data_IF_069300863195
#
_entry.id   IF_069300863195
#
_cell.length_a   1.000
_cell.length_b   1.000
_cell.length_c   1.000
_cell.angle_alpha   90.00
_cell.angle_beta   90.00
_cell.angle_gamma   90.00
#
_symmetry.space_group_name_H-M   'P 1'
#
loop_
_entity.id
_entity.type
_entity.pdbx_description
1 polymer ?
#
# COMPACT_ATOMS: atom_id res chain seq x y z
N UNK A 1 -17.01 6.95 1.35
CA UNK A 1 -16.35 6.61 -0.31
C UNK A 1 -15.62 5.75 -0.37
N UNK A 2 -15.97 4.90 -1.49
CA UNK A 2 -15.04 3.76 -1.45
C UNK A 2 -13.51 3.82 -1.68
N UNK A 3 -12.67 3.20 -1.36
CA UNK A 3 -11.34 2.50 -1.68
C UNK A 3 -10.84 2.38 -2.84
N UNK A 4 -9.81 2.58 -3.64
CA UNK A 4 -9.40 1.64 -4.48
C UNK A 4 -9.61 -0.16 -4.28
N UNK A 5 -9.01 -0.34 -3.32
CA UNK A 5 -9.51 -1.94 -2.87
C UNK A 5 -11.01 -1.87 -3.06
N UNK A 6 -11.30 -1.64 -2.45
CA UNK A 6 -13.17 -1.95 -2.29
C UNK A 6 -13.53 -1.74 -3.70
N UNK A 7 -12.94 -0.48 -4.44
CA UNK A 7 -13.72 -0.76 -5.90
C UNK A 7 -13.54 -1.43 -6.53
N UNK A 8 -12.07 -2.00 -6.30
CA UNK A 8 -11.33 -2.71 -7.70
C UNK A 8 -11.16 -4.47 -7.47
N UNK A 9 -10.88 -4.91 -5.79
CA UNK A 9 -10.81 -6.13 -5.26
C UNK A 9 -11.85 -6.37 -4.57
N UNK A 10 -13.07 -6.34 -4.05
CA UNK A 10 -13.90 -6.59 -3.19
C UNK A 10 -13.90 -8.00 -2.17
N UNK A 11 -13.47 -8.68 -3.08
CA UNK A 11 -12.88 -10.04 -2.95
C UNK A 11 -11.72 -10.23 -2.03
N UNK A 12 -10.59 -9.55 -2.38
CA UNK A 12 -9.24 -9.96 -2.29
C UNK A 12 -9.33 -9.97 -0.70
N UNK A 13 -8.41 -11.36 -0.48
CA UNK A 13 -8.15 -11.71 1.01
C UNK A 13 -6.58 -11.35 1.59
N UNK A 14 -5.85 -10.75 0.79
CA UNK A 14 -4.66 -9.97 1.58
C UNK A 14 -4.95 -9.86 2.65
N UNK A 15 -3.87 -9.82 3.76
CA UNK A 15 -4.13 -10.11 5.10
C UNK A 15 -3.29 -8.21 5.40
N UNK A 16 -2.70 -7.68 4.62
CA UNK A 16 -2.41 -6.41 4.55
C UNK A 16 -3.46 -5.15 4.06
N UNK A 17 -4.44 -5.83 3.04
CA UNK A 17 -4.95 -4.70 2.42
C UNK A 17 -6.56 -5.37 1.85
N UNK A 18 -6.34 -6.45 1.31
CA UNK A 18 -8.08 -7.40 1.12
C UNK A 18 -9.38 -6.89 1.88
N UNK A 19 -10.23 -6.25 1.25
CA UNK A 19 -11.50 -6.12 2.00
C UNK A 19 -12.14 -6.79 2.53
N UNK A 20 -12.21 -8.28 1.75
CA UNK A 20 -12.64 -9.77 2.30
C UNK A 20 -11.64 -10.52 3.53
N UNK A 21 -10.64 -10.05 4.06
CA UNK A 21 -10.20 -10.61 5.08
C UNK A 21 -10.24 -10.01 6.27
N UNK A 22 -11.49 -10.77 7.28
CA UNK A 22 -11.88 -9.76 8.64
C UNK A 22 -10.64 -10.29 9.59
N UNK A 23 -9.71 -10.83 9.41
CA UNK A 23 -8.47 -10.54 10.46
C UNK A 23 -7.49 -9.69 9.95
N UNK A 24 -7.42 -9.12 8.53
CA UNK A 24 -6.23 -8.37 7.88
C UNK A 24 -6.57 -6.83 8.20
N UNK A 25 -5.63 -6.16 8.12
CA UNK A 25 -5.10 -4.85 8.42
C UNK A 25 -6.22 -3.60 7.51
N UNK A 26 -6.58 -4.26 6.53
CA UNK A 26 -7.20 -3.50 5.61
C UNK A 26 -7.20 -1.95 5.41
N UNK A 27 -5.87 -1.95 5.06
CA UNK A 27 -4.82 -0.17 4.15
C UNK A 27 -6.45 -0.51 3.28
N UNK A 28 -6.54 0.60 3.10
CA UNK A 28 -7.69 2.01 2.65
C UNK A 28 -6.96 2.93 1.91
N UNK A 29 -6.41 2.70 0.23
CA UNK A 29 -6.39 3.38 -0.41
C UNK A 29 -7.10 4.35 -0.98
N UNK A 30 -6.69 5.88 -1.33
CA UNK A 30 -7.71 6.88 -2.41
C UNK A 30 -6.55 7.66 -2.76
N UNK A 31 -7.22 8.24 -4.21
CA UNK A 31 -6.18 8.85 -5.13
C UNK A 31 -6.44 10.30 -4.72
N UNK A 32 -5.06 11.16 -4.73
CA UNK A 32 -4.99 12.85 -4.44
C UNK A 32 -4.34 13.50 -5.01
N UNK A 33 -4.67 13.50 -5.81
CA UNK A 33 -3.76 14.45 -7.60
C UNK A 33 -2.90 13.25 -7.71
N UNK A 34 -1.84 14.04 -7.43
CA UNK A 34 -1.28 12.88 -7.82
C UNK A 34 -0.15 11.76 -7.55
N UNK A 35 -0.54 11.69 -5.95
CA UNK A 35 -0.64 10.91 -5.30
C UNK A 35 -1.51 9.83 -4.65
N UNK A 36 -1.69 9.02 -4.20
CA UNK A 36 -2.22 7.96 -3.46
C UNK A 36 -2.14 8.08 -2.11
N UNK A 37 -3.46 8.33 -1.17
CA UNK A 37 -3.40 8.33 0.28
C UNK A 37 -3.84 7.30 1.27
N UNK A 38 -3.66 7.05 2.50
CA UNK A 38 -4.35 6.00 3.69
C UNK A 38 -4.25 6.66 4.99
N UNK A 39 -5.19 6.49 5.59
CA UNK A 39 -4.97 6.59 7.05
C UNK A 39 -5.20 5.12 7.75
N UNK A 40 -4.43 4.98 8.67
CA UNK A 40 -4.52 3.82 9.29
C UNK A 40 -4.04 3.97 10.66
N UNK A 41 -5.36 3.05 11.40
CA UNK A 41 -5.50 3.18 13.16
C UNK A 41 -4.73 2.24 13.62
N UNK A 42 -3.49 2.15 14.23
CA UNK A 42 -2.86 1.21 14.75
C UNK A 42 -3.27 0.84 15.95
N UNK A 43 -3.33 -0.55 16.89
CA UNK A 43 -3.54 -1.22 17.72
C UNK A 43 -3.08 -1.68 18.54
N UNK A 44 -2.86 -2.28 19.84
CA UNK A 44 -2.26 -2.41 20.84
C UNK A 44 -1.22 -3.93 20.06
N UNK A 45 -2.20 -4.27 19.35
CA UNK A 45 -1.31 -5.76 19.05
C UNK A 45 -0.43 -5.97 17.98
N UNK A 46 -0.40 -4.80 17.59
CA UNK A 46 0.31 -4.80 16.18
C UNK A 46 1.69 -3.81 16.67
N UNK A 47 2.06 -3.81 18.51
CA UNK A 47 3.03 -2.75 18.93
C UNK A 47 4.49 -3.69 19.15
N UNK A 48 5.56 -3.14 18.58
CA UNK A 48 6.84 -3.49 18.83
C UNK A 48 7.05 -3.77 20.44
N UNK A 49 6.84 -2.44 20.53
CA UNK A 49 7.43 -2.30 22.03
C UNK A 49 6.41 -1.20 22.49
N UNK A 50 5.91 -1.13 23.62
CA UNK A 50 4.55 -0.14 24.32
C UNK A 50 4.97 1.35 23.77
N UNK A 51 3.41 1.68 23.36
CA UNK A 51 3.65 2.94 22.45
C UNK A 51 4.11 2.39 20.89
N UNK A 52 4.71 1.93 20.63
CA UNK A 52 5.30 1.97 19.19
C UNK A 52 5.06 0.77 17.89
N UNK A 53 5.01 1.14 17.23
CA UNK A 53 4.59 0.52 15.82
C UNK A 53 5.28 -0.33 15.42
N UNK A 54 5.28 -1.87 15.22
CA UNK A 54 5.95 -2.79 14.67
C UNK A 54 6.79 -2.28 13.72
N UNK A 55 8.28 -2.58 13.19
CA UNK A 55 8.47 -2.25 12.05
C UNK A 55 7.99 -2.95 10.68
N UNK A 56 8.05 -4.59 11.04
CA UNK A 56 7.05 -5.56 10.11
C UNK A 56 5.74 -4.80 9.63
N UNK A 57 4.80 -4.70 10.49
CA UNK A 57 3.32 -4.20 10.56
C UNK A 57 3.28 -2.77 9.56
N UNK A 58 4.54 -1.49 9.90
CA UNK A 58 5.03 -0.54 8.89
C UNK A 58 5.63 -1.28 7.38
N UNK A 59 6.18 -2.21 7.42
CA UNK A 59 6.57 -3.03 5.99
C UNK A 59 5.17 -3.45 5.60
N UNK A 60 4.37 -3.96 6.01
CA UNK A 60 3.12 -4.41 5.60
C UNK A 60 2.26 -3.20 4.98
N UNK A 61 2.10 -2.16 5.67
CA UNK A 61 0.96 -1.38 5.85
C UNK A 61 1.91 -0.55 4.01
N UNK A 62 2.93 0.16 4.03
CA UNK A 62 3.50 0.21 2.82
C UNK A 62 3.70 -0.24 1.53
N UNK A 63 4.30 -1.78 1.90
CA UNK A 63 3.99 -2.59 0.69
C UNK A 63 2.49 -2.77 0.09
N UNK A 64 1.75 -3.01 0.90
CA UNK A 64 0.48 -3.08 0.14
C UNK A 64 -0.10 -1.27 -0.92
N UNK A 65 0.61 -0.40 0.45
CA UNK A 65 -0.29 0.87 0.07
C UNK A 65 0.96 1.18 -1.49
N UNK A 66 1.79 1.31 -1.59
CA UNK A 66 2.46 0.91 -2.71
C UNK A 66 2.38 -0.04 -3.78
N UNK A 67 1.78 -1.11 -3.65
CA UNK A 67 1.16 -1.82 -4.56
C UNK A 67 0.39 -1.36 -5.07
N UNK A 68 -0.40 -0.77 -4.42
CA UNK A 68 -2.09 0.09 -4.74
C UNK A 68 -1.90 1.08 -5.74
N UNK A 69 -0.95 1.78 -5.14
CA UNK A 69 -0.34 3.09 -5.97
C UNK A 69 -0.14 2.49 -7.45
N UNK A 70 0.76 1.55 -7.31
CA UNK A 70 1.21 1.46 -8.67
C UNK A 70 0.11 1.00 -9.72
N UNK A 71 -0.59 -0.20 -9.10
CA UNK A 71 -1.81 -0.98 -9.88
C UNK A 71 -2.68 0.24 -10.33
N UNK A 72 -3.03 1.17 -9.30
CA UNK A 72 -4.54 2.34 -9.65
C UNK A 72 -3.73 2.85 -11.25
N UNK A 73 -2.37 3.37 -10.82
CA UNK A 73 -1.43 4.46 -12.31
C UNK A 73 -1.30 3.62 -13.06
N UNK A 74 -0.74 2.68 -13.11
CA UNK A 74 -0.89 1.82 -14.13
C UNK A 74 -2.06 1.71 -14.84
N UNK A 75 -3.03 1.44 -14.33
CA UNK A 75 -4.42 1.71 -14.84
C UNK A 75 -4.99 2.92 -15.63
N UNK A 76 -4.51 3.85 -14.78
CA UNK A 76 -5.04 5.47 -15.19
C UNK A 76 -3.90 5.74 -16.78
N UNK A 77 -2.58 5.12 -16.40
CA UNK A 77 -2.05 5.39 -18.02
C UNK A 77 -2.23 5.17 -19.04
N UNK A 78 -2.65 3.73 -19.05
CA UNK A 78 -3.38 2.82 -19.83
C UNK A 78 -4.30 3.53 -20.15
N UNK A 79 -5.33 3.96 -19.67
CA UNK A 79 -6.64 3.73 -19.89
C UNK A 79 -7.60 3.25 -19.81
N UNK A 80 -7.35 2.29 -18.74
CA UNK A 80 -7.96 1.01 -18.56
C UNK A 80 -9.74 1.31 -17.61
N UNK A 81 -9.73 0.36 -17.25
CA UNK A 81 -11.22 0.17 -16.44
C UNK A 81 -10.64 -0.18 -15.31
N UNK A 82 -10.17 -1.53 -15.74
CA UNK A 82 -9.50 -2.21 -14.11
C UNK A 82 -8.40 -1.75 -13.59
N UNK A 83 -7.54 -1.98 -12.67
CA UNK A 83 -5.82 -2.02 -12.54
C UNK A 83 -5.39 -3.79 -12.95
N UNK A 84 -4.35 -3.63 -13.67
CA UNK A 84 -3.59 -4.90 -13.90
C UNK A 84 -3.50 -5.50 -12.18
N UNK A 85 -3.38 -6.87 -12.44
CA UNK A 85 -2.65 -7.56 -10.91
C UNK A 85 -1.00 -7.17 -10.70
N UNK A 86 -1.03 -6.57 -9.79
CA UNK A 86 0.65 -6.70 -9.70
C UNK A 86 1.09 -6.93 -8.46
N UNK A 87 1.99 -7.31 -8.15
CA UNK A 87 2.93 -8.06 -7.24
C UNK A 87 4.12 -7.27 -7.12
N UNK A 88 4.65 -7.12 -5.54
CA UNK A 88 5.96 -6.72 -5.21
C UNK A 88 7.14 -7.35 -5.67
N UNK A 89 7.90 -6.79 -6.27
CA UNK A 89 9.39 -7.44 -7.33
C UNK A 89 10.60 -7.03 -5.85
N UNK A 90 10.85 -6.02 -5.51
CA UNK A 90 11.47 -5.18 -4.31
C UNK A 90 10.47 -4.57 -3.77
N UNK A 91 11.56 -4.00 -2.76
CA UNK A 91 10.71 -3.05 -1.87
C UNK A 91 12.14 -2.46 -0.92
N UNK A 92 12.21 -1.43 -0.81
CA UNK A 92 13.36 -0.90 0.74
C UNK A 92 12.91 -0.19 1.24
N UNK A 93 12.56 -0.59 2.93
CA UNK A 93 11.86 0.13 3.57
C UNK A 93 13.03 0.11 4.67
N UNK A 94 13.37 2.26 5.08
CA UNK A 94 13.75 2.91 5.89
C UNK A 94 13.01 3.30 7.10
N UNK A 95 13.28 2.47 8.55
CA UNK A 95 12.42 2.92 9.44
C UNK A 95 13.99 4.36 10.32
N UNK A 96 12.79 5.40 9.87
CA UNK A 96 13.42 6.82 10.31
C UNK A 96 13.78 7.22 11.71
N UNK A 97 12.33 7.12 12.60
CA UNK A 97 12.14 7.33 13.41
C UNK A 97 11.01 6.05 14.36
N UNK A 98 11.03 5.79 15.63
CA UNK A 98 9.73 4.94 16.13
C UNK A 98 8.41 5.98 15.56
N UNK A 99 7.55 4.86 15.37
CA UNK A 99 6.19 5.18 14.78
C UNK A 99 5.34 5.05 16.40
N UNK A 100 4.62 6.45 16.74
CA UNK A 100 3.90 6.26 18.12
C UNK A 100 2.32 5.52 17.41
N UNK A 101 1.57 4.92 18.35
CA UNK A 101 0.60 4.53 18.24
C UNK A 101 -0.92 4.66 18.46
N UNK A 102 -0.71 6.10 19.34
CA UNK A 102 -1.61 6.67 19.98
C UNK A 102 -2.72 7.55 18.60
N UNK A 103 -2.30 7.78 17.61
CA UNK A 103 -2.69 8.64 16.75
C UNK A 103 -3.19 7.69 15.53
N UNK A 104 -3.86 8.02 14.54
CA UNK A 104 -3.51 7.08 13.22
C UNK A 104 -2.81 8.14 12.71
N UNK A 105 -1.62 6.63 11.56
CA UNK A 105 -0.64 7.14 10.52
C UNK A 105 -1.51 7.48 9.52
N UNK A 106 -0.35 7.96 8.76
CA UNK A 106 -0.65 8.55 7.36
C UNK A 106 0.13 8.08 6.30
N UNK A 107 -0.52 7.51 5.25
CA UNK A 107 0.79 6.60 4.35
C UNK A 107 0.43 7.55 2.69
N UNK A 108 1.31 7.81 2.50
CA UNK A 108 1.10 9.12 1.16
C UNK A 108 2.67 8.28 0.13
N UNK A 109 2.00 7.74 -0.74
CA UNK A 109 2.71 7.11 -1.90
C UNK A 109 2.62 7.70 -3.53
N UNK A 110 3.27 7.95 -4.44
CA UNK A 110 3.60 7.88 -5.87
C UNK A 110 4.38 7.38 -6.88
N UNK A 111 3.97 7.42 -8.04
CA UNK A 111 4.78 6.27 -8.75
C UNK A 111 5.58 7.52 -9.43
N UNK A 112 7.37 7.32 -8.95
CA UNK A 112 7.99 8.02 -9.45
C UNK A 112 8.45 7.62 -11.05
N UNK A 113 8.40 6.29 -11.17
CA UNK A 113 8.81 6.02 -12.80
C UNK A 113 7.76 4.75 -13.07
N UNK A 114 7.72 4.56 -14.40
CA UNK A 114 6.79 3.93 -14.68
C UNK A 114 7.21 3.54 -16.40
N UNK A 115 6.65 2.02 -16.81
CA UNK A 115 6.51 1.61 -18.02
C UNK A 115 5.15 1.58 -18.49
N UNK A 116 5.00 0.55 -19.22
CA UNK A 116 3.70 -0.65 -18.90
C UNK A 116 3.08 -0.92 -18.65
N UNK A 117 4.22 -1.76 -17.75
CA UNK A 117 3.75 -2.77 -17.48
C UNK A 117 4.52 -2.86 -15.38
N UNK A 118 5.09 -1.92 -15.02
CA UNK A 118 6.01 -1.69 -14.08
C UNK A 118 5.89 -0.40 -13.26
N UNK A 119 5.87 -0.21 -12.08
CA UNK A 119 6.17 1.00 -11.31
C UNK A 119 6.94 1.51 -10.29
N UNK A 120 8.09 2.05 -10.68
CA UNK A 120 8.62 2.26 -9.21
C UNK A 120 7.97 3.44 -8.38
N UNK A 121 7.78 3.16 -7.30
CA UNK A 121 6.95 3.90 -6.58
C UNK A 121 7.71 4.01 -4.84
N UNK A 122 7.31 5.61 -4.49
CA UNK A 122 8.32 5.98 -3.24
C UNK A 122 6.73 6.26 -2.45
N UNK A 123 6.51 5.39 -1.10
CA UNK A 123 6.15 5.78 -0.31
C UNK A 123 6.41 6.30 1.22
N UNK A 124 6.09 7.10 2.08
CA UNK A 124 6.21 7.69 3.67
C UNK A 124 5.01 7.31 4.36
N UNK A 125 5.00 6.77 5.78
CA UNK A 125 4.36 7.18 6.55
C UNK A 125 4.83 7.81 7.30
N UNK A 126 3.49 8.47 8.13
CA UNK A 126 3.64 9.75 8.77
C UNK A 126 3.04 9.81 10.23
N UNK A 127 3.55 10.09 10.94
CA UNK A 127 3.13 10.08 12.13
C UNK A 127 2.98 11.22 13.16
N UNK A 128 2.20 12.15 13.82
CA UNK A 128 2.64 12.93 14.20
C UNK A 128 3.37 14.17 13.86
N UNK A 129 3.02 13.82 12.65
CA UNK A 129 3.13 15.25 11.45
C UNK A 129 4.96 15.22 10.91
N UNK A 130 5.36 14.04 11.22
CA UNK A 130 6.63 13.71 11.12
C UNK A 130 6.89 12.19 10.41
N UNK A 131 7.57 12.27 9.14
CA UNK A 131 8.06 11.05 8.58
C UNK A 131 8.71 10.13 9.44
N UNK A 132 7.93 8.88 9.45
CA UNK A 132 8.51 8.21 10.52
C UNK A 132 9.41 6.59 9.80
N UNK A 133 8.96 6.33 8.70
CA UNK A 133 9.17 5.45 7.88
C UNK A 133 9.17 5.79 6.02
N UNK A 134 10.28 5.42 5.27
CA UNK A 134 9.85 5.35 3.71
C UNK A 134 10.40 4.39 3.27
N UNK A 135 9.39 4.27 1.99
CA UNK A 135 9.44 2.36 0.99
C UNK A 135 9.61 3.39 -0.33
N UNK A 136 10.56 2.68 -0.91
CA UNK A 136 10.89 2.76 -2.27
C UNK A 136 10.69 1.42 -3.16
N UNK A 137 10.02 0.91 -3.79
CA UNK A 137 9.43 -0.42 -4.62
C UNK A 137 9.33 -0.53 -5.96
N UNK A 138 9.56 -1.52 -6.14
CA UNK A 138 9.09 -1.90 -7.81
C UNK A 138 8.17 -2.85 -7.77
N UNK A 139 6.99 -2.59 -8.68
CA UNK A 139 5.65 -3.30 -8.53
C UNK A 139 5.72 -3.61 -9.73
N UNK A 140 5.06 -4.95 -10.02
CA UNK A 140 5.40 -5.68 -11.96
C UNK A 140 4.04 -5.46 -12.18
N UNK A 141 2.62 -5.70 -12.97
CA UNK A 141 1.53 -6.46 -13.76
C UNK A 141 1.96 -7.63 -14.08
N UNK A 142 1.36 -8.36 -13.56
CA UNK A 142 1.54 -9.98 -13.89
C UNK A 142 0.86 -10.02 -15.23
N UNK A 143 1.47 -11.51 -16.09
CA UNK A 143 0.89 -12.08 -17.15
C UNK A 143 -0.09 -13.26 -16.80
N UNK A 144 -0.70 -13.40 -17.81
CA UNK A 144 -1.59 -14.73 -17.78
C UNK A 144 -0.47 -15.93 -17.39
N UNK A 145 -0.86 -16.71 -16.51
CA UNK A 145 -0.15 -17.98 -16.21
C UNK A 145 0.39 -17.42 -14.99
N UNK A 146 0.49 -16.48 -14.31
CA UNK A 146 0.79 -16.06 -13.54
C UNK A 146 0.00 -16.62 -11.67
N UNK A 147 0.23 -16.99 -10.76
CA UNK A 147 -0.27 -17.46 -9.73
C UNK A 147 -1.24 -16.36 -9.37
N UNK A 148 -0.49 -15.01 -9.17
CA UNK A 148 -1.51 -13.66 -8.83
C UNK A 148 -2.00 -13.34 -10.12
N UNK A 149 -2.61 -13.51 -10.81
CA UNK A 149 -3.39 -13.33 -12.71
C UNK A 149 -4.50 -13.36 -11.95
N UNK A 150 -5.38 -11.92 -12.20
CA UNK A 150 -7.06 -12.09 -11.87
C UNK A 150 -7.15 -12.53 -10.42
N UNK A 151 -6.40 -11.88 -9.39
CA UNK A 151 -6.37 -12.12 -7.48
C UNK A 151 -7.50 -11.05 -7.40
N UNK A 152 -7.56 -9.94 -8.52
CA UNK A 152 -9.09 -9.45 -8.03
C UNK A 152 -9.80 -8.84 -9.08
#
# INVERSE_FOLDING_TARGET
>A
MKSIQETYAPNLACFGCGPANPKGLHVRSFPEGDEVVAEWQPSQEYEAFQGMLSGGIIGTLLDCHCNWTAAYGLMKRAGADKPPCTVTADYHIKLLRPTPTDLPVRLVARIVEATQDRAIVEGELIAHDKVCATCRGTFVAVKPGHPAYHRW
#
